data_IF_317344918771
#
_entry.id   IF_317344918771
#
_cell.length_a   1.000
_cell.length_b   1.000
_cell.length_c   1.000
_cell.angle_alpha   90.00
_cell.angle_beta   90.00
_cell.angle_gamma   90.00
#
_symmetry.space_group_name_H-M   'P 1'
#
loop_
_entity.id
_entity.type
_entity.pdbx_description
1 polymer ?
#
# COMPACT_ATOMS: atom_id res chain seq x y z
N UNK A 1 -10.17 -2.49 -14.33
CA UNK A 1 -9.35 -3.26 -12.76
C UNK A 1 -10.25 -2.14 -11.42
N UNK A 2 -10.38 -1.04 -11.19
CA UNK A 2 -10.65 -0.33 -10.05
C UNK A 2 -12.27 -0.24 -9.80
N UNK A 3 -12.86 -0.19 -10.71
CA UNK A 3 -14.53 -1.02 -10.58
C UNK A 3 -14.84 -2.09 -9.90
N UNK A 4 -14.09 -2.79 -10.68
CA UNK A 4 -13.96 -4.17 -10.81
C UNK A 4 -14.14 -4.91 -9.54
N UNK A 5 -12.96 -4.22 -8.69
CA UNK A 5 -12.53 -4.65 -7.38
C UNK A 5 -13.81 -4.56 -6.55
N UNK A 6 -14.46 -3.11 -6.90
CA UNK A 6 -15.31 -2.72 -5.38
C UNK A 6 -16.49 -3.67 -5.87
N UNK A 7 -17.12 -3.70 -6.96
CA UNK A 7 -17.93 -4.90 -7.23
C UNK A 7 -17.79 -6.13 -6.60
N UNK A 8 -16.45 -6.90 -6.81
CA UNK A 8 -16.56 -7.52 -6.00
C UNK A 8 -16.54 -8.17 -4.96
N UNK A 9 -16.03 -6.69 -4.09
CA UNK A 9 -16.11 -6.71 -2.40
C UNK A 9 -17.73 -6.23 -2.13
N UNK A 10 -18.11 -5.91 -2.82
CA UNK A 10 -19.84 -5.64 -2.89
C UNK A 10 -20.31 -7.05 -2.64
N UNK A 11 -19.80 -7.86 -3.90
CA UNK A 11 -20.45 -9.11 -3.66
C UNK A 11 -19.99 -10.59 -2.63
N UNK A 12 -18.85 -10.22 -2.25
CA UNK A 12 -18.55 -11.10 -1.04
C UNK A 12 -19.30 -9.91 0.17
N UNK A 13 -19.45 -9.10 0.13
CA UNK A 13 -20.07 -8.54 1.38
C UNK A 13 -21.52 -9.12 1.66
N UNK A 14 -22.59 -9.30 0.27
CA UNK A 14 -24.10 -9.57 0.18
C UNK A 14 -23.94 -10.84 0.28
N UNK A 15 -23.24 -11.75 -0.09
CA UNK A 15 -23.62 -12.88 -0.55
C UNK A 15 -22.65 -13.88 0.56
N UNK A 16 -21.58 -13.28 1.43
CA UNK A 16 -21.12 -13.93 1.65
C UNK A 16 -20.84 -13.45 3.45
N UNK A 17 -21.41 -12.31 3.41
CA UNK A 17 -21.21 -11.69 4.71
C UNK A 17 -19.94 -10.94 5.25
N UNK A 18 -18.92 -10.98 4.49
CA UNK A 18 -17.59 -10.71 4.89
C UNK A 18 -17.34 -9.41 4.91
N UNK A 19 -17.47 -8.90 5.52
CA UNK A 19 -17.02 -7.32 5.44
C UNK A 19 -15.87 -6.64 4.30
N UNK A 20 -15.94 -5.83 3.86
CA UNK A 20 -15.31 -5.43 2.56
C UNK A 20 -14.07 -4.89 3.23
N UNK A 21 -13.71 -4.04 4.30
CA UNK A 21 -13.18 -3.84 5.06
C UNK A 21 -12.01 -4.73 5.49
N UNK A 22 -12.30 -5.84 5.98
CA UNK A 22 -11.58 -7.10 6.17
C UNK A 22 -10.63 -7.36 5.08
N UNK A 23 -11.26 -7.80 3.60
CA UNK A 23 -11.02 -7.43 2.63
C UNK A 23 -9.36 -6.86 2.23
N UNK A 24 -10.10 -5.59 2.10
CA UNK A 24 -8.89 -4.71 1.95
C UNK A 24 -7.99 -4.64 2.94
N UNK A 25 -8.12 -4.59 4.10
CA UNK A 25 -6.85 -4.92 5.11
C UNK A 25 -6.15 -5.98 4.78
N UNK A 26 -6.92 -7.08 4.53
CA UNK A 26 -5.87 -8.30 4.22
C UNK A 26 -5.36 -7.76 3.11
N UNK A 27 -5.54 -7.43 2.06
CA UNK A 27 -5.02 -7.02 0.63
C UNK A 27 -3.73 -6.18 0.90
N UNK A 28 -3.82 -5.26 1.46
CA UNK A 28 -3.21 -4.12 2.11
C UNK A 28 -1.99 -4.77 2.53
N UNK A 29 -2.14 -5.85 3.44
CA UNK A 29 -1.03 -6.39 4.34
C UNK A 29 -0.21 -7.24 3.48
N UNK A 30 -1.50 -8.29 2.28
CA UNK A 30 -0.24 -8.77 1.53
C UNK A 30 0.34 -8.22 0.47
N UNK A 31 0.04 -7.25 0.12
CA UNK A 31 1.10 -6.38 -0.87
C UNK A 31 1.95 -5.74 -0.08
N UNK A 32 2.01 -5.49 1.08
CA UNK A 32 3.02 -5.05 2.07
C UNK A 32 3.67 -6.27 2.52
N UNK A 33 3.69 -7.13 2.61
CA UNK A 33 4.46 -8.74 2.39
C UNK A 33 4.80 -9.12 1.64
N UNK A 34 4.40 -8.86 0.30
CA UNK A 34 4.82 -9.36 -1.47
C UNK A 34 6.15 -8.11 -1.67
N UNK A 35 5.85 -6.71 -1.22
CA UNK A 35 6.61 -6.15 -1.59
C UNK A 35 8.23 -5.92 -0.66
N UNK A 36 8.17 -6.40 0.85
CA UNK A 36 9.29 -6.30 1.67
C UNK A 36 10.07 -7.95 1.09
N UNK A 37 9.10 -9.01 1.14
CA UNK A 37 10.00 -10.02 0.24
C UNK A 37 10.85 -9.74 -1.01
N UNK A 38 10.46 -9.21 -1.89
CA UNK A 38 10.84 -8.58 -3.25
C UNK A 38 12.36 -7.71 -2.99
N UNK A 39 12.11 -6.69 -2.37
CA UNK A 39 12.76 -5.50 -2.03
C UNK A 39 14.11 -5.37 -0.70
N UNK A 40 13.47 -6.59 -0.18
CA UNK A 40 14.27 -6.77 1.34
C UNK A 40 13.60 -5.90 2.36
N UNK A 41 13.81 -6.17 3.94
CA UNK A 41 13.16 -5.95 4.83
C UNK A 41 13.30 -4.49 5.35
N UNK A 42 14.42 -4.11 4.53
CA UNK A 42 14.75 -2.56 5.09
C UNK A 42 13.86 -1.94 4.30
N UNK A 43 12.55 -1.16 3.53
CA UNK A 43 12.47 -0.37 3.08
C UNK A 43 10.55 -0.70 3.57
N UNK A 44 10.26 0.52 3.77
CA UNK A 44 9.06 1.26 4.97
C UNK A 44 8.47 1.18 3.45
N UNK A 45 6.90 0.56 3.26
CA UNK A 45 6.00 0.37 2.76
C UNK A 45 4.77 0.62 3.06
N UNK A 46 4.37 1.61 2.41
CA UNK A 46 2.73 1.88 3.10
C UNK A 46 1.58 1.49 1.71
N UNK A 47 0.89 1.28 1.97
CA UNK A 47 -0.05 0.76 0.40
C UNK A 47 -1.77 1.70 1.00
N UNK A 48 -2.21 1.89 0.15
CA UNK A 48 -3.54 2.64 0.62
C UNK A 48 -4.89 2.50 -0.54
N UNK A 49 -5.29 2.08 0.07
CA UNK A 49 -6.70 2.06 -1.13
C UNK A 49 -7.92 2.77 -1.11
N UNK A 50 -8.02 3.48 -2.59
CA UNK A 50 -8.84 4.81 -2.90
C UNK A 50 -10.31 3.84 -2.35
N UNK A 51 -10.95 3.95 -1.17
CA UNK A 51 -12.28 3.31 -1.04
C UNK A 51 -13.27 4.08 -1.98
N UNK A 52 -13.10 5.40 -3.14
CA UNK A 52 -14.16 5.73 -3.73
C UNK A 52 -13.70 4.96 -5.51
N UNK A 53 -12.71 5.16 -5.47
CA UNK A 53 -12.18 4.51 -7.17
C UNK A 53 -12.01 3.40 -7.49
N UNK A 54 -11.58 2.91 -6.27
CA UNK A 54 -11.18 1.21 -6.19
C UNK A 54 -9.79 0.92 -6.65
N UNK A 55 -9.11 1.92 -6.40
CA UNK A 55 -7.39 2.05 -6.87
C UNK A 55 -6.51 1.55 -5.64
N UNK A 56 -5.74 0.86 -5.89
CA UNK A 56 -4.18 0.82 -4.84
C UNK A 56 -3.67 1.71 -5.47
N UNK A 57 -2.57 1.91 -3.99
CA UNK A 57 -1.23 2.16 -4.73
C UNK A 57 -0.68 1.97 -3.70
N UNK A 58 1.12 2.17 -3.97
CA UNK A 58 2.21 1.14 -3.18
C UNK A 58 3.33 2.34 -2.89
N UNK A 59 3.68 2.78 -1.72
CA UNK A 59 4.43 4.14 -1.79
C UNK A 59 5.56 3.55 -1.41
N UNK A 60 7.02 3.65 -1.55
CA UNK A 60 7.92 3.61 -0.65
C UNK A 60 7.81 4.86 0.20
N UNK A 61 7.98 4.78 1.53
CA UNK A 61 7.81 6.33 2.12
C UNK A 61 9.69 6.24 2.90
N UNK A 62 10.43 6.76 2.60
CA UNK A 62 11.50 7.76 2.78
C UNK A 62 11.65 8.84 4.15
N UNK A 63 12.63 8.38 4.42
CA UNK A 63 12.99 9.88 5.82
C UNK A 63 13.72 10.67 5.45
N UNK A 64 13.34 11.92 5.73
CA UNK A 64 13.66 13.13 4.96
C UNK A 64 14.96 13.59 6.23
N UNK A 65 16.14 13.99 5.45
CA UNK A 65 17.78 13.88 6.65
C UNK A 65 18.79 15.07 5.37
N UNK A 66 18.96 15.60 5.97
CA UNK A 66 20.54 16.98 5.53
C UNK A 66 21.36 15.73 4.85
N UNK A 67 21.94 14.73 5.56
CA UNK A 67 23.07 13.85 4.49
C UNK A 67 22.55 12.41 4.65
N UNK A 68 22.19 11.65 3.42
CA UNK A 68 21.83 10.58 2.88
C UNK A 68 23.35 9.41 3.41
N UNK A 69 22.02 8.61 4.18
CA UNK A 69 23.19 7.46 4.76
C UNK A 69 22.72 6.10 3.82
N UNK A 70 21.60 5.74 3.63
CA UNK A 70 20.87 4.74 2.92
C UNK A 70 20.06 5.46 1.75
N UNK A 71 19.95 5.51 1.11
CA UNK A 71 19.32 5.74 -0.61
C UNK A 71 18.32 5.05 -0.45
N UNK A 72 17.86 4.39 0.12
CA UNK A 72 16.36 3.04 -0.10
C UNK A 72 15.82 3.53 1.05
N UNK A 73 16.06 4.29 2.01
CA UNK A 73 15.17 4.85 3.11
C UNK A 73 15.16 6.07 3.43
N UNK A 74 16.34 6.51 2.83
CA UNK A 74 16.35 8.20 3.30
C UNK A 74 16.33 9.10 1.95
N UNK A 75 15.84 10.49 2.25
CA UNK A 75 16.10 11.68 1.04
C UNK A 75 16.12 12.37 1.45
N UNK A 76 17.40 13.09 0.72
CA UNK A 76 17.48 14.62 0.94
C UNK A 76 16.23 15.71 1.47
N UNK A 77 16.75 16.62 1.72
CA UNK A 77 15.80 17.96 2.06
C UNK A 77 15.49 18.81 0.56
N UNK A 78 16.71 18.76 0.13
CA UNK A 78 16.63 19.13 -0.78
C UNK A 78 16.08 18.55 -2.21
N UNK A 79 15.82 17.19 -2.30
CA UNK A 79 15.37 16.52 -3.29
C UNK A 79 13.82 16.22 -2.50
N UNK A 80 13.39 16.42 -1.36
CA UNK A 80 11.81 16.45 -1.26
C UNK A 80 11.27 17.31 -0.93
N UNK A 81 11.96 18.39 -1.28
CA UNK A 81 11.17 19.81 -1.89
C UNK A 81 11.16 20.47 -3.04
#
# INVERSE_FOLDING_TARGET
>A
MSKELLEALDSLETEKGVKKEIVIEALENALVSAYKRNYGQAQNVEVEFDKAKGNIHVYAVKEVVNEVFDSRLEVSLKDAL
#
